data_IF_380168857435
#
_entry.id   IF_380168857435
#
_cell.length_a   1.000
_cell.length_b   1.000
_cell.length_c   1.000
_cell.angle_alpha   90.00
_cell.angle_beta   90.00
_cell.angle_gamma   90.00
#
_symmetry.space_group_name_H-M   'P 1'
#
loop_
_entity.id
_entity.type
_entity.pdbx_description
1 polymer ?
#
# COMPACT_ATOMS: atom_id res chain seq x y z
N UNK A 1 -4.73 -3.58 -3.65
CA UNK A 1 -6.09 -3.64 -4.89
C UNK A 1 -5.97 -2.90 -6.02
N UNK A 2 -5.92 -1.43 -5.74
CA UNK A 2 -5.80 -0.27 -6.67
C UNK A 2 -4.35 -0.35 -7.57
N UNK A 3 -3.15 -0.74 -6.92
CA UNK A 3 -2.08 -0.48 -7.89
C UNK A 3 -1.78 -1.77 -8.08
N UNK A 4 -1.99 -2.98 -7.61
CA UNK A 4 -2.32 -3.99 -8.86
C UNK A 4 -3.20 -3.96 -9.72
N UNK A 5 -4.41 -3.63 -9.45
CA UNK A 5 -4.90 -3.24 -11.29
C UNK A 5 -4.37 -2.72 -12.09
N UNK A 6 -4.12 -1.11 -11.58
CA UNK A 6 -3.15 -0.55 -12.24
C UNK A 6 -2.13 -1.21 -13.08
N UNK A 7 -0.74 -1.30 -12.18
CA UNK A 7 0.16 -2.75 -12.72
C UNK A 7 -0.29 -3.92 -13.86
N UNK A 8 -1.53 -4.55 -13.19
CA UNK A 8 -1.57 -5.92 -14.12
C UNK A 8 -2.62 -5.10 -15.88
N UNK A 9 -2.87 -4.16 -15.59
CA UNK A 9 -3.45 -3.44 -17.19
C UNK A 9 -2.61 -2.68 -17.71
N UNK A 10 -1.51 -1.65 -17.10
CA UNK A 10 -0.12 -1.31 -17.39
C UNK A 10 0.57 -2.65 -18.90
N UNK A 11 0.76 -3.95 -18.02
CA UNK A 11 1.63 -5.19 -18.06
C UNK A 11 0.85 -5.86 -19.64
N UNK A 12 -0.60 -5.79 -19.63
CA UNK A 12 -1.00 -6.51 -20.72
C UNK A 12 -1.09 -5.22 -21.73
N UNK A 13 -1.08 -4.19 -21.35
CA UNK A 13 -1.09 -2.96 -22.99
C UNK A 13 0.85 -2.82 -23.25
N UNK A 14 1.29 -3.27 -22.45
CA UNK A 14 3.12 -3.40 -22.59
C UNK A 14 3.41 -4.68 -23.47
N UNK A 15 2.51 -5.76 -23.19
CA UNK A 15 2.63 -6.95 -23.92
C UNK A 15 2.03 -6.98 -25.39
N UNK A 16 1.45 -5.92 -25.94
CA UNK A 16 0.66 -5.97 -27.02
C UNK A 16 -0.98 -6.31 -26.62
N UNK A 17 -1.34 -6.29 -25.52
CA UNK A 17 -2.89 -7.27 -25.34
C UNK A 17 -3.75 -5.99 -25.43
N UNK A 18 -4.93 -5.88 -26.29
CA UNK A 18 -6.07 -5.04 -26.06
C UNK A 18 -6.66 -5.16 -24.97
N UNK A 19 -7.20 -3.94 -24.09
CA UNK A 19 -8.08 -3.40 -23.10
C UNK A 19 -9.47 -3.13 -23.51
N UNK A 20 -10.15 -4.37 -23.59
CA UNK A 20 -11.58 -3.74 -23.22
C UNK A 20 -12.36 -3.41 -22.15
N UNK A 21 -13.78 -2.46 -22.10
CA UNK A 21 -14.17 -2.35 -20.64
C UNK A 21 -14.16 -3.68 -20.37
N UNK A 22 -14.86 -4.94 -20.75
CA UNK A 22 -15.02 -6.17 -20.22
C UNK A 22 -13.69 -7.16 -20.28
N UNK A 23 -12.77 -6.71 -20.73
CA UNK A 23 -11.17 -7.02 -19.83
C UNK A 23 -11.27 -5.73 -18.74
N UNK A 24 -11.18 -5.06 -18.53
CA UNK A 24 -11.16 -4.22 -17.33
C UNK A 24 -11.99 -4.93 -15.94
N UNK A 25 -12.79 -4.62 -16.95
CA UNK A 25 -14.12 -5.15 -15.55
C UNK A 25 -13.90 -6.59 -14.96
N UNK A 26 -13.76 -7.56 -15.76
CA UNK A 26 -12.93 -8.89 -15.32
C UNK A 26 -11.81 -9.11 -14.26
N UNK A 27 -10.83 -8.21 -15.04
CA UNK A 27 -9.38 -7.87 -14.43
C UNK A 27 -9.94 -7.26 -12.69
N UNK A 28 -11.13 -6.49 -12.90
CA UNK A 28 -10.93 -5.62 -11.13
C UNK A 28 -11.70 -6.53 -10.30
N UNK A 29 -12.86 -7.21 -11.01
CA UNK A 29 -13.56 -8.15 -10.02
C UNK A 29 -13.05 -9.23 -9.44
N UNK A 30 -11.76 -10.08 -10.36
CA UNK A 30 -11.14 -11.08 -9.45
C UNK A 30 -10.51 -10.58 -8.50
N UNK A 31 -9.41 -9.28 -8.71
CA UNK A 31 -8.80 -8.60 -7.80
C UNK A 31 -9.96 -8.46 -6.29
N UNK A 32 -11.39 -7.56 -6.50
CA UNK A 32 -12.01 -7.95 -5.83
C UNK A 32 -12.30 -9.13 -4.94
N UNK A 33 -12.92 -10.05 -5.60
CA UNK A 33 -12.78 -11.25 -5.17
C UNK A 33 -11.77 -11.87 -4.41
N UNK A 34 -10.29 -11.42 -5.08
CA UNK A 34 -8.81 -11.78 -4.07
C UNK A 34 -8.94 -11.39 -2.85
N UNK A 35 -8.81 -9.70 -2.97
CA UNK A 35 -9.06 -9.14 -1.59
C UNK A 35 -9.81 -8.97 -0.22
N UNK A 36 -10.82 -9.28 -0.92
CA UNK A 36 -12.24 -9.40 0.17
C UNK A 36 -12.50 -11.03 0.74
N UNK A 37 -12.39 -11.72 -0.50
CA UNK A 37 -12.49 -13.13 -0.17
C UNK A 37 -13.63 -13.45 0.01
N UNK A 38 -14.29 -14.90 0.54
CA UNK A 38 -15.35 -15.17 0.24
C UNK A 38 -16.75 -14.99 1.35
N UNK A 39 -16.22 -14.06 2.52
CA UNK A 39 -17.26 -13.55 3.46
C UNK A 39 -18.00 -12.63 2.93
N UNK A 40 -17.40 -11.84 1.58
CA UNK A 40 -17.99 -10.68 1.17
C UNK A 40 -18.92 -10.99 -0.09
N UNK A 41 -19.74 -10.60 -0.15
CA UNK A 41 -21.01 -10.40 -1.29
C UNK A 41 -20.03 -9.46 -2.38
N UNK A 42 -19.49 -10.10 -3.74
CA UNK A 42 -18.92 -9.13 -4.56
C UNK A 42 -20.01 -8.50 -5.30
N UNK A 43 -20.64 -8.10 -5.70
CA UNK A 43 -21.86 -7.20 -6.42
C UNK A 43 -21.44 -7.10 -7.96
N UNK A 44 -22.06 -6.83 -9.05
CA UNK A 44 -21.54 -7.41 -10.58
C UNK A 44 -21.28 -5.43 -10.43
N UNK A 45 -21.94 -4.77 -10.00
CA UNK A 45 -21.75 -3.33 -10.12
C UNK A 45 -20.18 -2.70 -9.71
N UNK A 46 -20.04 -3.28 -8.75
CA UNK A 46 -18.68 -2.88 -8.52
C UNK A 46 -17.41 -3.33 -9.60
N UNK A 47 -17.66 -4.13 -10.58
CA UNK A 47 -17.10 -4.20 -11.59
C UNK A 47 -16.68 -3.36 -12.40
N UNK A 48 -17.41 -1.92 -12.14
CA UNK A 48 -17.01 -0.84 -13.18
C UNK A 48 -16.56 0.41 -12.27
N UNK A 49 -16.38 -0.25 -11.10
CA UNK A 49 -15.72 0.75 -10.01
C UNK A 49 -14.10 1.64 -10.66
N UNK A 50 -13.68 0.96 -11.72
CA UNK A 50 -12.55 0.82 -12.18
C UNK A 50 -12.40 2.61 -12.70
N UNK A 51 -13.55 2.44 -13.50
CA UNK A 51 -13.98 3.79 -14.40
C UNK A 51 -14.03 4.93 -13.90
N UNK A 52 -14.24 5.37 -12.82
CA UNK A 52 -14.44 6.25 -11.58
C UNK A 52 -13.66 6.37 -10.97
N UNK A 53 -12.46 6.14 -10.76
CA UNK A 53 -11.02 5.96 -9.66
C UNK A 53 -9.99 7.16 -10.33
N UNK A 54 -10.14 8.62 -9.99
CA UNK A 54 -9.40 9.54 -10.51
C UNK A 54 -7.92 9.14 -10.69
N UNK A 55 -7.62 8.52 -9.74
CA UNK A 55 -5.91 8.38 -9.40
C UNK A 55 -5.84 7.01 -10.64
N UNK A 56 -6.35 6.15 -11.53
CA UNK A 56 -5.78 5.38 -12.68
C UNK A 56 -5.11 6.44 -13.78
N UNK A 57 -5.24 7.71 -13.84
CA UNK A 57 -4.92 9.03 -13.98
C UNK A 57 -3.65 9.49 -14.41
N UNK A 58 -3.03 9.21 -13.00
CA UNK A 58 -2.05 9.34 -12.67
C UNK A 58 -1.32 7.95 -12.53
N UNK A 59 0.07 8.37 -13.09
CA UNK A 59 0.92 6.97 -12.86
C UNK A 59 1.48 6.27 -11.70
N UNK A 60 0.66 5.03 -11.43
CA UNK A 60 1.45 4.75 -10.12
C UNK A 60 1.82 5.32 -9.02
N UNK A 61 0.65 6.68 -8.48
CA UNK A 61 0.60 6.90 -7.90
C UNK A 61 0.45 6.28 -6.28
N UNK A 62 -1.25 5.53 -6.16
CA UNK A 62 -1.53 5.20 -5.30
C UNK A 62 -0.54 4.34 -4.51
N UNK A 63 0.27 3.51 -4.74
CA UNK A 63 0.62 2.53 -4.05
C UNK A 63 1.62 3.27 -2.87
N UNK A 64 1.75 4.58 -3.15
CA UNK A 64 2.80 5.47 -2.04
C UNK A 64 1.72 5.94 -0.79
N UNK A 65 0.44 5.21 -0.45
CA UNK A 65 -0.50 5.10 0.00
C UNK A 65 0.01 3.71 1.16
N UNK A 66 -0.26 3.14 0.45
CA UNK A 66 0.13 1.57 1.29
C UNK A 66 1.59 1.87 1.85
N UNK A 67 2.52 2.01 1.24
CA UNK A 67 4.13 2.39 1.78
C UNK A 67 4.54 3.15 2.70
N UNK A 68 3.61 4.45 2.27
CA UNK A 68 3.93 5.54 3.54
C UNK A 68 3.09 5.42 4.97
N UNK A 69 2.03 4.73 4.97
CA UNK A 69 1.28 4.44 5.94
C UNK A 69 2.25 3.12 6.72
N UNK A 70 2.58 1.85 5.71
CA UNK A 70 3.75 0.83 6.46
C UNK A 70 5.09 1.52 6.92
N UNK A 71 5.20 2.43 6.05
CA UNK A 71 6.74 2.90 6.69
C UNK A 71 6.55 3.88 8.35
N UNK A 72 4.97 4.66 8.54
CA UNK A 72 4.68 5.57 9.81
C UNK A 72 4.33 4.08 10.63
N UNK A 73 3.92 2.81 10.56
CA UNK A 73 3.67 1.75 11.65
C UNK A 73 5.09 1.39 11.96
N UNK A 74 5.84 0.95 11.41
CA UNK A 74 7.24 0.88 11.84
C UNK A 74 8.19 1.93 12.82
N UNK A 75 8.03 3.29 12.24
CA UNK A 75 8.25 4.21 12.94
C UNK A 75 7.40 4.13 14.11
N UNK A 76 6.13 3.88 14.32
CA UNK A 76 5.44 4.09 15.81
C UNK A 76 6.35 2.51 16.36
N UNK A 77 6.43 1.54 15.86
CA UNK A 77 6.71 0.11 16.78
C UNK A 77 7.96 0.57 17.16
N UNK A 78 9.13 1.26 16.36
CA UNK A 78 10.17 1.30 16.74
C UNK A 78 10.74 2.84 18.01
N UNK A 79 9.70 3.60 18.09
CA UNK A 79 9.14 4.03 18.79
C UNK A 79 9.34 3.84 20.42
N UNK A 80 7.59 2.88 20.25
CA UNK A 80 7.48 2.31 21.29
C UNK A 80 8.07 1.22 21.77
N UNK A 81 8.97 0.65 21.14
CA UNK A 81 10.08 -0.37 21.69
C UNK A 81 11.65 0.27 22.13
N UNK A 82 12.18 0.89 21.38
CA UNK A 82 13.32 1.33 22.03
C UNK A 82 13.64 2.88 22.03
N UNK A 83 12.74 3.61 22.04
CA UNK A 83 12.47 4.76 22.83
C UNK A 83 13.05 5.88 22.22
N UNK A 84 14.31 6.77 22.88
CA UNK A 84 14.73 7.46 23.26
C UNK A 84 15.58 7.91 21.72
N UNK A 85 15.76 6.84 21.58
CA UNK A 85 17.05 6.77 19.96
C UNK A 85 16.50 6.32 19.25
N UNK A 86 14.93 5.75 19.07
CA UNK A 86 14.53 6.26 17.85
C UNK A 86 13.69 7.17 17.77
N UNK A 87 12.94 7.82 18.44
CA UNK A 87 12.25 9.10 18.31
C UNK A 87 13.48 10.20 17.73
N UNK A 88 15.12 10.00 18.32
CA UNK A 88 15.47 11.02 17.40
C UNK A 88 16.22 10.63 16.08
N UNK A 89 16.07 9.22 15.66
CA UNK A 89 16.29 8.88 14.14
C UNK A 89 14.94 9.82 13.71
N UNK A 90 13.55 9.27 14.43
CA UNK A 90 12.39 9.79 13.65
C UNK A 90 12.50 11.58 13.43
N UNK A 91 13.53 12.20 14.38
CA UNK A 91 13.20 13.79 14.49
C UNK A 91 14.39 14.14 13.44
N UNK A 92 15.25 13.30 13.22
CA UNK A 92 16.26 13.37 11.67
C UNK A 92 15.74 13.12 10.74
N UNK A 93 14.60 12.61 9.94
CA UNK A 93 13.60 11.94 8.77
C UNK A 93 13.10 13.10 8.84
N UNK A 94 12.42 13.91 9.77
CA UNK A 94 11.62 15.15 9.59
C UNK A 94 12.62 16.21 8.99
N UNK A 95 13.26 16.37 9.90
CA UNK A 95 14.44 17.51 9.56
C UNK A 95 15.01 17.16 7.86
N UNK A 96 14.64 16.32 7.01
CA UNK A 96 15.66 15.51 6.25
C UNK A 96 14.98 16.64 4.82
N UNK A 97 13.45 16.51 5.13
CA UNK A 97 12.79 17.46 4.29
C UNK A 97 12.81 16.28 2.70
N UNK A 98 12.95 17.14 1.47
CA UNK A 98 13.56 16.49 0.53
C UNK A 98 14.55 16.19 0.12
N UNK A 99 15.91 16.51 1.11
CA UNK A 99 16.89 16.65 0.83
C UNK A 99 17.85 15.07 -0.23
N UNK A 100 16.87 14.20 -0.36
CA UNK A 100 17.15 12.88 -0.69
C UNK A 100 16.34 12.02 -0.95
N UNK A 101 16.28 11.00 -1.97
CA UNK A 101 15.31 10.01 -2.62
C UNK A 101 14.86 9.57 -1.57
N UNK A 102 13.22 9.15 -0.93
CA UNK A 102 12.27 9.02 -0.20
C UNK A 102 13.22 7.67 0.34
N UNK A 103 12.96 6.75 -0.50
CA UNK A 103 14.10 5.75 -0.06
C UNK A 103 14.90 5.81 0.69
N UNK A 104 15.58 6.31 0.67
CA UNK A 104 17.16 6.56 0.83
C UNK A 104 17.08 7.60 2.61
N UNK A 105 16.08 8.06 2.34
CA UNK A 105 15.76 9.04 3.63
C UNK A 105 15.30 8.23 5.04
N UNK A 106 14.11 7.37 4.55
CA UNK A 106 13.43 6.64 5.33
C UNK A 106 14.22 5.45 6.14
N UNK A 107 15.64 5.06 5.17
CA UNK A 107 16.86 3.88 5.25
C UNK A 107 17.51 4.29 6.27
N UNK A 108 17.75 5.74 6.10
CA UNK A 108 18.90 6.67 7.01
C UNK A 108 17.82 6.45 8.46
N UNK A 109 16.85 6.33 8.56
CA UNK A 109 15.52 6.40 9.82
C UNK A 109 15.85 5.56 10.44
N UNK A 110 16.22 4.24 10.09
CA UNK A 110 15.77 3.11 10.55
C UNK A 110 14.71 2.15 10.01
N UNK A 111 14.24 2.98 8.59
CA UNK A 111 13.10 2.00 7.96
C UNK A 111 12.96 1.81 6.39
N UNK A 112 13.42 0.28 6.39
CA UNK A 112 13.89 -0.06 5.11
C UNK A 112 13.22 -0.56 4.57
N UNK A 113 12.49 -0.01 3.08
CA UNK A 113 11.40 0.22 2.25
C UNK A 113 11.40 -1.05 1.60
N UNK A 114 12.94 -1.51 1.46
CA UNK A 114 13.49 -2.43 0.45
C UNK A 114 13.20 -3.87 0.87
N UNK A 115 12.89 -4.27 2.02
CA UNK A 115 12.73 -5.03 3.07
C UNK A 115 11.16 -5.45 3.41
N UNK A 116 10.55 -6.42 3.61
CA UNK A 116 9.06 -7.06 3.93
C UNK A 116 9.21 -6.13 5.26
N UNK A 117 9.98 -5.53 6.30
CA UNK A 117 9.56 -5.13 7.13
C UNK A 117 8.30 -4.37 7.78
N UNK A 118 8.15 -3.11 6.95
CA UNK A 118 7.69 -2.26 7.13
C UNK A 118 6.29 -2.56 7.29
N UNK A 119 5.90 -3.70 6.25
CA UNK A 119 4.45 -4.36 5.74
C UNK A 119 4.31 -5.26 7.01
N UNK A 120 5.03 -6.17 7.21
CA UNK A 120 4.91 -7.03 8.57
C UNK A 120 4.69 -5.99 9.64
N UNK A 121 5.40 -5.14 9.98
CA UNK A 121 5.01 -4.24 11.38
C UNK A 121 3.61 -3.82 11.23
N UNK A 122 2.82 -3.24 9.84
CA UNK A 122 1.52 -2.72 9.32
C UNK A 122 0.73 -4.12 9.74
N UNK A 123 0.30 -5.32 9.78
CA UNK A 123 -0.19 -5.92 9.65
C UNK A 123 -0.14 -7.36 11.26
N UNK A 124 1.20 -6.67 12.01
CA UNK A 124 1.29 -7.16 13.34
C UNK A 124 0.17 -5.70 13.47
N UNK A 125 0.43 -5.11 13.49
CA UNK A 125 -0.60 -4.10 14.31
C UNK A 125 -1.71 -3.80 13.97
N UNK A 126 -2.22 -3.98 12.80
CA UNK A 126 -3.65 -4.49 12.45
C UNK A 126 -4.21 -5.57 13.32
N UNK A 127 -3.32 -7.19 13.37
CA UNK A 127 -3.98 -8.18 14.09
C UNK A 127 -4.08 -7.66 15.51
N UNK A 128 -3.22 -6.76 16.43
CA UNK A 128 -3.56 -6.30 17.66
C UNK A 128 -4.58 -5.82 17.89
N UNK A 129 -4.90 -4.64 17.08
CA UNK A 129 -6.13 -4.11 16.77
C UNK A 129 -7.67 -4.43 16.94
N UNK A 130 -7.42 -5.70 16.39
CA UNK A 130 -8.48 -6.65 16.15
C UNK A 130 -8.43 -7.55 17.09
N UNK A 131 -7.51 -8.47 17.79
CA UNK A 131 -7.49 -8.77 19.25
C UNK A 131 -8.18 -7.58 20.21
N UNK A 132 -7.91 -6.49 20.25
CA UNK A 132 -8.69 -5.69 20.58
C UNK A 132 -10.42 -5.77 20.76
N UNK A 133 -10.66 -5.57 19.47
CA UNK A 133 -12.23 -5.37 18.95
C UNK A 133 -12.87 -6.47 19.70
N UNK A 134 -12.20 -8.04 19.25
CA UNK A 134 -12.65 -9.01 20.14
C UNK A 134 -12.96 -9.83 21.13
N UNK A 135 -12.53 -8.52 22.54
CA UNK A 135 -12.72 -8.80 23.61
C UNK A 135 -13.49 -7.61 24.17
#
# INVERSE_FOLDING_TARGET
MFAEFEKITHEKIDAGEPLTSEDLCKIYHEINVRYFGEDMIIDKEIDMEWARIPHFYNDFYVYQYATGYSAANSFVKSILENGKDSVEKYKGFLKSGGSDYPINILKKAGVDMTSPKPIKDTIARFNELLDMLDK
#
